data_IF_570754745560
#
_entry.id   IF_570754745560
#
_cell.length_a   1.000
_cell.length_b   1.000
_cell.length_c   1.000
_cell.angle_alpha   90.00
_cell.angle_beta   90.00
_cell.angle_gamma   90.00
#
_symmetry.space_group_name_H-M   'P 1'
#
loop_
_entity.id
_entity.type
_entity.pdbx_description
1 polymer ?
#
# COMPACT_ATOMS: atom_id res chain seq x y z
N UNK A 1 -9.05 14.22 24.95
CA UNK A 1 -7.71 15.18 24.81
C UNK A 1 -8.48 15.92 23.44
N UNK A 2 -8.47 15.66 22.50
CA UNK A 2 -8.80 16.81 21.12
C UNK A 2 -9.70 17.77 21.20
N UNK A 3 -10.54 17.56 21.57
CA UNK A 3 -12.23 18.32 21.68
C UNK A 3 -11.52 19.58 22.51
N UNK A 4 -11.04 18.64 23.97
CA UNK A 4 -10.25 20.00 25.04
C UNK A 4 -9.93 21.30 24.60
N UNK A 5 -8.75 20.18 23.44
CA UNK A 5 -7.68 21.38 23.17
C UNK A 5 -8.35 22.38 21.30
N UNK A 6 -9.32 21.72 21.02
CA UNK A 6 -10.17 22.66 20.17
C UNK A 6 -11.12 23.60 20.63
N UNK A 7 -11.38 23.34 21.56
CA UNK A 7 -12.17 24.73 22.40
C UNK A 7 -11.71 25.36 23.46
N UNK A 8 -10.23 25.08 23.65
CA UNK A 8 -8.95 25.33 24.24
C UNK A 8 -8.46 26.98 23.40
N UNK A 9 -8.67 26.49 22.12
CA UNK A 9 -8.16 27.81 21.02
C UNK A 9 -8.95 28.22 20.66
N UNK A 10 -10.43 27.76 21.34
CA UNK A 10 -11.51 29.09 20.76
C UNK A 10 -11.80 29.50 21.98
N UNK A 11 -11.90 30.37 22.51
CA UNK A 11 -12.09 30.91 24.16
C UNK A 11 -13.75 31.51 23.97
N UNK A 12 -14.29 31.73 22.98
CA UNK A 12 -15.56 32.14 22.88
C UNK A 12 -16.50 30.82 22.40
N UNK A 13 -16.27 29.37 22.90
CA UNK A 13 -17.16 28.16 22.39
C UNK A 13 -17.02 27.74 23.64
N UNK A 14 -18.57 28.36 24.50
CA UNK A 14 -18.92 27.65 25.76
C UNK A 14 -20.02 26.41 25.17
N UNK A 15 -19.17 25.48 25.13
CA UNK A 15 -20.15 23.70 24.84
C UNK A 15 -21.53 24.15 25.61
N UNK A 16 -21.46 23.94 27.09
CA UNK A 16 -22.64 23.75 28.16
C UNK A 16 -23.39 25.06 28.05
N UNK A 17 -23.38 26.50 27.67
CA UNK A 17 -24.04 26.98 27.91
C UNK A 17 -25.19 26.92 26.64
N UNK A 18 -24.57 26.16 25.95
CA UNK A 18 -26.04 26.72 24.31
C UNK A 18 -27.07 25.45 24.38
N UNK A 19 -27.99 25.57 24.23
CA UNK A 19 -29.07 24.81 24.17
C UNK A 19 -28.61 23.89 22.81
N UNK A 20 -28.94 22.40 23.03
CA UNK A 20 -28.61 21.55 21.99
C UNK A 20 -29.73 21.71 20.76
N UNK A 21 -29.08 21.60 19.29
CA UNK A 21 -29.72 21.62 18.21
C UNK A 21 -30.33 20.40 17.93
N UNK A 22 -31.29 20.30 17.17
CA UNK A 22 -32.07 18.78 16.57
C UNK A 22 -31.33 18.50 15.30
N UNK A 23 -31.40 17.71 15.53
CA UNK A 23 -30.71 16.83 14.31
C UNK A 23 -31.63 15.75 13.68
N UNK A 24 -32.36 15.47 12.50
CA UNK A 24 -33.26 14.68 11.86
C UNK A 24 -32.29 13.80 11.02
N UNK A 25 -32.12 12.32 11.26
CA UNK A 25 -31.31 11.34 10.41
C UNK A 25 -32.26 10.03 9.95
N UNK A 26 -32.13 9.59 8.72
CA UNK A 26 -32.49 9.07 8.09
C UNK A 26 -33.86 8.65 8.21
N UNK A 27 -34.10 7.24 7.14
CA UNK A 27 -35.81 7.02 6.66
C UNK A 27 -37.00 7.05 7.64
N UNK A 28 -36.01 6.96 8.66
CA UNK A 28 -37.19 6.60 9.84
C UNK A 28 -37.52 7.70 10.93
N UNK A 29 -36.46 9.19 10.32
CA UNK A 29 -36.02 10.72 11.08
C UNK A 29 -36.16 11.01 12.39
N UNK A 30 -34.94 9.45 12.58
CA UNK A 30 -34.36 9.51 14.06
C UNK A 30 -33.60 11.25 14.42
N UNK A 31 -34.70 11.62 15.90
CA UNK A 31 -34.01 12.58 16.24
C UNK A 31 -32.82 12.58 17.08
N UNK A 32 -31.53 13.00 16.79
CA UNK A 32 -30.20 13.53 17.85
C UNK A 32 -30.38 14.52 17.89
N UNK A 33 -29.26 14.98 18.79
CA UNK A 33 -28.89 16.35 19.94
C UNK A 33 -27.83 16.57 19.77
N UNK A 34 -27.09 17.46 18.92
CA UNK A 34 -25.53 18.06 19.05
C UNK A 34 -25.94 20.08 19.92
N UNK A 35 -24.76 20.11 20.18
CA UNK A 35 -23.89 21.20 20.76
C UNK A 35 -23.59 22.14 19.32
N UNK A 36 -24.38 23.19 19.21
CA UNK A 36 -23.71 23.84 18.74
C UNK A 36 -22.63 24.52 18.23
N UNK A 37 -22.51 24.72 19.25
CA UNK A 37 -20.55 24.97 19.40
C UNK A 37 -19.56 23.61 18.58
N UNK A 38 -19.82 22.57 18.83
CA UNK A 38 -19.21 21.80 18.09
C UNK A 38 -19.15 21.12 16.43
N UNK A 39 -20.85 21.56 16.46
CA UNK A 39 -20.62 21.48 15.10
C UNK A 39 -20.17 22.37 13.88
N UNK A 40 -20.17 24.19 14.75
CA UNK A 40 -19.75 25.21 14.28
C UNK A 40 -17.95 25.20 14.14
N UNK A 41 -17.66 24.57 14.73
CA UNK A 41 -16.14 24.48 14.76
C UNK A 41 -15.58 23.49 13.91
N UNK A 42 -16.45 22.37 13.59
CA UNK A 42 -15.53 21.49 12.91
C UNK A 42 -16.37 21.67 11.22
N UNK A 43 -17.02 22.07 10.99
CA UNK A 43 -17.68 22.65 9.66
C UNK A 43 -17.76 24.34 9.24
N UNK A 44 -17.38 25.05 8.22
CA UNK A 44 -17.61 26.21 7.73
C UNK A 44 -18.79 25.93 7.25
N UNK A 45 -19.30 25.37 7.00
CA UNK A 45 -20.75 25.15 5.96
C UNK A 45 -21.70 25.08 7.53
N UNK A 46 -21.68 24.56 7.89
CA UNK A 46 -22.44 24.50 9.79
C UNK A 46 -22.32 25.35 10.90
N UNK A 47 -21.30 26.10 10.50
CA UNK A 47 -20.76 27.55 11.10
C UNK A 47 -21.68 28.48 10.47
N UNK A 48 -21.61 28.43 8.82
CA UNK A 48 -22.46 29.41 8.33
C UNK A 48 -23.87 29.53 8.29
N UNK A 49 -24.33 28.27 8.86
CA UNK A 49 -25.53 27.96 9.57
C UNK A 49 -25.78 28.11 10.50
N UNK A 50 -24.93 28.35 11.59
CA UNK A 50 -25.50 28.31 12.86
C UNK A 50 -24.75 29.83 13.72
N UNK A 51 -23.93 30.37 13.29
CA UNK A 51 -23.67 31.70 13.63
C UNK A 51 -23.51 32.65 12.25
N UNK A 52 -23.78 32.30 11.40
CA UNK A 52 -23.39 33.55 10.34
C UNK A 52 -24.65 33.38 9.24
N UNK A 53 -24.85 34.03 8.24
CA UNK A 53 -25.62 34.59 7.33
C UNK A 53 -27.25 34.08 7.17
N UNK A 54 -27.00 32.55 7.34
CA UNK A 54 -27.73 31.84 7.28
C UNK A 54 -28.79 31.42 8.12
N UNK A 55 -28.44 31.99 9.17
CA UNK A 55 -29.06 32.04 11.02
C UNK A 55 -30.50 31.82 10.80
N UNK A 56 -30.97 33.50 9.97
CA UNK A 56 -32.40 33.67 9.81
C UNK A 56 -33.25 32.97 9.12
N UNK A 57 -32.85 31.69 8.06
CA UNK A 57 -33.46 30.95 7.62
C UNK A 57 -33.54 29.75 8.29
N UNK A 58 -33.38 29.15 9.62
CA UNK A 58 -33.31 28.30 10.01
C UNK A 58 -33.32 27.85 11.57
N UNK A 59 -33.61 29.26 12.11
CA UNK A 59 -33.62 29.79 13.79
C UNK A 59 -34.15 28.63 15.10
N UNK A 60 -35.13 27.99 14.24
CA UNK A 60 -35.94 27.19 15.12
C UNK A 60 -36.17 25.35 14.33
N UNK A 61 -35.72 25.58 13.16
CA UNK A 61 -35.53 24.63 12.50
C UNK A 61 -34.43 23.17 12.68
N UNK A 62 -34.75 21.89 12.78
CA UNK A 62 -34.38 20.60 12.93
C UNK A 62 -33.43 20.77 11.96
N UNK A 63 -31.82 20.59 11.60
CA UNK A 63 -31.25 20.17 11.21
C UNK A 63 -31.32 18.84 10.29
N UNK A 64 -31.78 19.11 9.09
CA UNK A 64 -32.41 17.95 8.12
C UNK A 64 -30.84 17.02 7.28
N UNK A 65 -30.43 15.66 7.92
CA UNK A 65 -29.82 15.15 7.45
C UNK A 65 -30.34 13.82 7.17
N UNK A 66 -31.43 14.02 6.61
CA UNK A 66 -32.55 12.42 6.36
C UNK A 66 -32.07 11.73 4.91
N UNK A 67 -31.06 12.26 4.18
CA UNK A 67 -30.30 11.71 3.11
C UNK A 67 -29.69 10.86 3.84
N UNK A 68 -28.65 10.67 5.02
CA UNK A 68 -27.95 9.81 5.32
C UNK A 68 -29.19 9.04 6.51
N UNK A 69 -28.39 7.77 6.31
CA UNK A 69 -29.09 6.70 7.31
C UNK A 69 -28.08 7.03 8.81
N UNK A 70 -28.95 6.60 9.85
CA UNK A 70 -28.68 6.28 11.51
C UNK A 70 -26.71 6.14 11.57
N UNK A 71 -26.70 5.20 11.47
CA UNK A 71 -25.40 4.47 11.55
C UNK A 71 -24.35 5.30 11.37
N UNK A 72 -24.34 6.20 10.15
CA UNK A 72 -23.31 7.27 9.47
C UNK A 72 -23.93 8.73 10.33
N UNK A 73 -24.82 8.80 10.24
CA UNK A 73 -25.05 10.10 10.85
C UNK A 73 -24.53 9.61 13.07
N UNK A 74 -24.48 8.56 13.79
CA UNK A 74 -23.85 7.94 14.61
C UNK A 74 -22.56 8.53 14.74
N UNK A 75 -21.89 8.00 13.77
CA UNK A 75 -20.38 7.69 13.39
C UNK A 75 -19.51 9.13 13.36
N UNK A 76 -20.51 10.10 12.49
CA UNK A 76 -20.21 11.63 12.32
C UNK A 76 -20.29 11.96 13.81
N UNK A 77 -21.27 12.06 14.57
CA UNK A 77 -21.42 12.72 16.21
C UNK A 77 -20.44 12.10 16.80
N UNK A 78 -20.19 10.81 16.82
CA UNK A 78 -19.22 10.11 17.53
C UNK A 78 -17.75 10.64 17.33
N UNK A 79 -17.35 11.14 16.02
CA UNK A 79 -16.64 11.59 15.70
C UNK A 79 -16.24 12.89 16.11
N UNK A 80 -16.91 13.90 16.23
CA UNK A 80 -17.37 15.28 16.51
C UNK A 80 -16.78 15.60 18.00
N UNK A 81 -17.32 14.29 19.08
CA UNK A 81 -17.50 14.62 20.45
C UNK A 81 -16.01 13.76 20.88
N UNK A 82 -15.71 13.02 20.13
CA UNK A 82 -14.43 11.89 20.54
C UNK A 82 -13.21 11.90 19.54
N UNK A 83 -13.28 12.41 18.64
CA UNK A 83 -12.17 12.93 17.67
C UNK A 83 -12.07 11.43 16.83
N UNK A 84 -12.83 10.16 17.29
CA UNK A 84 -12.53 9.29 16.53
C UNK A 84 -14.08 8.38 16.31
N UNK A 85 -14.60 7.30 15.69
CA UNK A 85 -15.71 6.50 15.86
C UNK A 85 -15.56 5.32 15.27
N UNK A 86 -16.71 4.46 15.65
CA UNK A 86 -16.90 3.35 15.40
C UNK A 86 -17.79 2.57 14.77
N UNK A 87 -18.00 1.81 13.57
CA UNK A 87 -18.90 1.19 12.89
C UNK A 87 -19.99 0.54 13.73
N UNK A 88 -21.24 0.94 13.59
CA UNK A 88 -22.07 -0.31 14.88
C UNK A 88 -22.13 -1.39 13.95
N UNK A 89 -21.71 -2.63 14.87
CA UNK A 89 -21.74 -4.46 14.31
C UNK A 89 -19.94 -4.60 14.38
N UNK A 90 -19.27 -3.31 13.79
CA UNK A 90 -18.21 -3.90 14.10
C UNK A 90 -17.49 -4.28 15.35
N UNK A 91 -16.96 -5.29 15.47
CA UNK A 91 -15.62 -5.97 16.51
C UNK A 91 -14.50 -5.22 16.23
N UNK A 92 -13.82 -4.33 17.23
CA UNK A 92 -12.88 -3.64 17.40
C UNK A 92 -12.60 -4.36 18.40
N UNK A 93 -10.53 -4.39 18.65
CA UNK A 93 -10.12 -4.96 20.07
C UNK A 93 -9.45 -3.91 20.78
N UNK A 94 -9.36 -3.30 22.19
CA UNK A 94 -8.97 -2.33 22.58
C UNK A 94 -7.68 -2.32 23.01
N UNK A 95 -6.60 -3.61 22.32
CA UNK A 95 -5.45 -4.14 22.95
C UNK A 95 -4.42 -4.13 22.50
N UNK A 96 -4.11 -3.56 21.20
CA UNK A 96 -2.70 -3.48 20.54
C UNK A 96 -1.88 -2.10 20.24
N UNK A 97 -0.63 -2.14 20.57
CA UNK A 97 0.61 -1.43 20.39
C UNK A 97 0.71 -1.48 18.85
N UNK A 98 0.88 -0.41 17.81
CA UNK A 98 1.42 -0.38 15.94
C UNK A 98 2.65 -0.96 16.33
N UNK A 99 2.74 -1.80 15.62
CA UNK A 99 3.83 -2.34 14.74
C UNK A 99 4.32 -1.98 13.95
N UNK A 100 5.28 -1.00 14.14
CA UNK A 100 6.18 0.21 12.97
C UNK A 100 6.34 -0.54 11.49
N UNK A 101 6.61 -2.20 11.71
CA UNK A 101 7.27 -2.10 10.43
C UNK A 101 5.94 -2.44 8.69
N UNK A 102 4.90 -2.06 9.49
CA UNK A 102 3.75 -2.55 8.27
C UNK A 102 3.43 -1.11 7.51
N UNK A 103 3.86 0.05 8.08
CA UNK A 103 3.93 1.38 7.81
C UNK A 103 4.86 1.83 6.08
N UNK A 104 5.98 1.31 6.45
CA UNK A 104 7.11 1.79 6.35
C UNK A 104 7.34 1.16 4.69
N UNK A 105 6.43 0.39 4.21
CA UNK A 105 6.56 0.20 2.52
C UNK A 105 5.18 0.48 1.99
N UNK A 106 4.45 1.45 1.90
CA UNK A 106 3.37 2.61 1.33
C UNK A 106 3.77 3.65 1.09
N UNK A 107 4.69 4.09 -0.13
CA UNK A 107 4.73 4.94 -0.66
C UNK A 107 3.84 5.69 -1.53
N UNK A 108 2.64 6.36 -0.53
CA UNK A 108 1.43 7.15 -1.34
C UNK A 108 2.10 8.82 -1.88
N UNK A 109 3.56 9.15 -2.10
CA UNK A 109 3.91 10.04 -1.84
C UNK A 109 4.72 9.82 -3.51
N UNK A 110 4.63 9.21 -3.64
CA UNK A 110 5.87 8.43 -4.75
C UNK A 110 6.15 10.05 -6.18
N UNK A 111 7.16 10.81 -5.13
CA UNK A 111 7.07 11.91 -6.16
C UNK A 111 8.19 11.24 -7.31
N UNK A 112 8.19 11.19 -8.54
CA UNK A 112 8.74 9.97 -9.66
C UNK A 112 9.88 11.38 -10.03
N UNK A 113 11.08 11.15 -9.86
CA UNK A 113 12.04 12.43 -10.16
C UNK A 113 11.81 13.16 -11.68
N UNK A 114 12.00 14.69 -11.88
CA UNK A 114 12.07 15.66 -12.78
C UNK A 114 12.78 15.80 -12.97
N UNK A 115 13.92 15.42 -13.80
CA UNK A 115 15.20 15.77 -14.61
C UNK A 115 15.15 15.55 -16.02
N UNK A 116 14.75 15.67 -17.24
CA UNK A 116 15.23 17.18 -17.00
C UNK A 116 14.03 17.84 -18.51
N UNK A 117 13.71 19.21 -18.18
CA UNK A 117 13.07 20.18 -19.08
C UNK A 117 13.43 21.54 -18.80
N UNK A 118 14.05 22.35 -19.31
CA UNK A 118 13.79 23.79 -18.85
C UNK A 118 13.17 24.62 -19.26
N UNK A 119 13.00 25.54 -18.72
CA UNK A 119 12.20 27.02 -19.21
C UNK A 119 10.86 27.54 -18.16
N UNK A 120 10.09 28.49 -18.17
CA UNK A 120 10.76 29.09 -17.16
C UNK A 120 9.21 30.33 -16.15
N UNK A 121 9.03 30.19 -14.93
CA UNK A 121 8.50 31.18 -14.23
C UNK A 121 6.81 31.41 -13.79
N UNK A 122 6.13 32.23 -12.28
CA UNK A 122 7.11 32.06 -11.45
C UNK A 122 5.98 31.27 -10.01
N UNK A 123 6.31 31.24 -9.37
CA UNK A 123 6.08 31.02 -7.69
C UNK A 123 4.43 31.19 -7.32
N UNK A 124 3.66 30.39 -6.79
CA UNK A 124 2.80 30.11 -5.49
C UNK A 124 3.14 29.06 -4.89
N UNK A 125 3.54 29.11 -3.61
CA UNK A 125 3.70 28.06 -2.73
C UNK A 125 2.96 28.12 -1.83
N UNK A 126 2.11 26.88 -2.05
CA UNK A 126 1.38 26.38 -1.46
C UNK A 126 1.83 25.16 -0.56
N UNK A 127 2.78 25.53 0.54
CA UNK A 127 2.82 24.98 1.86
C UNK A 127 1.71 23.93 2.43
N UNK A 128 1.98 22.44 1.71
CA UNK A 128 1.34 21.53 2.75
C UNK A 128 1.98 20.18 3.22
N UNK A 129 2.50 20.99 4.32
CA UNK A 129 3.37 20.44 5.11
C UNK A 129 2.53 19.61 5.70
N UNK A 130 2.55 18.13 5.78
CA UNK A 130 2.14 17.13 6.73
C UNK A 130 2.42 16.97 8.44
N UNK A 131 2.21 17.61 8.97
CA UNK A 131 2.09 17.02 10.74
C UNK A 131 1.85 16.06 10.83
N UNK A 132 2.21 15.04 11.19
CA UNK A 132 1.95 13.88 12.21
C UNK A 132 1.47 13.30 13.27
N UNK A 133 1.26 14.55 13.94
CA UNK A 133 1.10 14.59 15.64
C UNK A 133 0.51 13.69 16.04
N UNK A 134 -0.61 12.99 14.82
CA UNK A 134 -1.81 12.22 15.49
C UNK A 134 -1.69 10.91 15.74
N UNK A 135 -1.42 10.05 16.55
CA UNK A 135 -1.41 8.81 16.81
C UNK A 135 -2.39 7.85 16.13
N UNK A 136 -1.90 7.23 14.58
CA UNK A 136 -3.20 6.44 14.36
C UNK A 136 -3.74 5.10 15.06
N UNK A 137 -4.95 4.76 14.84
CA UNK A 137 -5.72 3.85 15.13
C UNK A 137 -5.00 2.29 14.41
N UNK A 138 -4.14 1.46 15.05
CA UNK A 138 -3.66 0.51 14.74
C UNK A 138 -4.35 -0.45 14.00
N UNK A 139 -3.99 -0.32 12.55
CA UNK A 139 -4.23 -1.28 11.10
C UNK A 139 -4.20 -2.92 11.85
N UNK A 140 -4.19 -3.26 13.68
CA UNK A 140 -4.24 -4.17 14.04
C UNK A 140 -5.72 -4.56 14.50
N UNK A 141 -6.83 -3.55 14.58
CA UNK A 141 -8.00 -3.45 14.80
C UNK A 141 -9.19 -4.11 13.92
N UNK A 142 -8.57 -4.14 12.92
CA UNK A 142 -8.86 -5.03 11.72
C UNK A 142 -8.51 -6.51 11.28
N UNK A 143 -7.53 -6.79 12.19
CA UNK A 143 -6.47 -8.36 11.48
C UNK A 143 -7.56 -9.70 12.10
N UNK A 144 -8.78 -9.44 12.82
CA UNK A 144 -9.79 -10.35 13.21
C UNK A 144 -10.90 -10.68 12.68
N UNK A 145 -11.26 -9.92 11.05
CA UNK A 145 -12.36 -9.79 10.60
C UNK A 145 -11.81 -11.44 9.95
N UNK A 146 -10.91 -12.19 9.80
CA UNK A 146 -11.08 -13.78 9.05
C UNK A 146 -12.11 -14.21 8.81
N UNK A 147 -13.19 -14.26 9.77
CA UNK A 147 -14.75 -15.00 9.64
C UNK A 147 -16.17 -14.17 9.29
N UNK A 148 -15.96 -12.89 9.40
CA UNK A 148 -17.08 -12.05 8.54
C UNK A 148 -17.06 -11.57 7.54
N UNK A 149 -17.17 -11.80 6.28
CA UNK A 149 -17.06 -10.86 5.31
C UNK A 149 -17.73 -9.88 5.34
N UNK A 150 -19.23 -9.93 5.49
CA UNK A 150 -20.87 -9.32 5.31
C UNK A 150 -20.34 -8.42 6.54
N UNK A 151 -19.54 -8.10 7.63
CA UNK A 151 -19.30 -7.11 8.92
C UNK A 151 -18.28 -6.51 7.71
N UNK A 152 -17.15 -6.63 7.54
CA UNK A 152 -16.23 -5.66 6.57
C UNK A 152 -16.75 -5.21 5.23
N UNK A 153 -17.82 -5.19 4.73
CA UNK A 153 -18.46 -5.12 3.33
C UNK A 153 -19.41 -3.55 3.99
N UNK A 154 -19.87 -4.34 4.97
CA UNK A 154 -20.64 -3.27 6.06
C UNK A 154 -19.66 -1.91 6.41
N UNK A 155 -18.47 -2.28 6.63
CA UNK A 155 -17.67 -1.25 6.94
C UNK A 155 -17.05 -0.44 6.31
N UNK A 156 -16.77 -1.43 4.92
CA UNK A 156 -16.52 -0.50 3.77
C UNK A 156 -17.14 0.82 3.30
N UNK A 157 -18.70 0.34 3.15
CA UNK A 157 -20.10 1.41 3.18
C UNK A 157 -20.17 2.64 4.29
N UNK A 158 -20.15 1.81 5.30
CA UNK A 158 -20.13 3.33 5.99
C UNK A 158 -18.96 4.14 6.27
N UNK A 159 -18.17 3.66 5.96
CA UNK A 159 -16.76 4.44 6.00
C UNK A 159 -16.87 5.47 4.53
N UNK A 160 -17.23 4.82 3.38
CA UNK A 160 -17.76 5.62 2.53
C UNK A 160 -18.80 6.79 2.35
N UNK A 161 -19.84 6.59 3.19
CA UNK A 161 -20.97 7.08 3.63
C UNK A 161 -20.45 8.19 4.63
N UNK A 162 -19.80 8.06 5.43
CA UNK A 162 -18.95 8.93 6.39
C UNK A 162 -18.25 10.32 5.43
N UNK A 163 -17.77 9.54 4.68
CA UNK A 163 -16.32 10.21 3.61
C UNK A 163 -17.51 11.46 2.96
N UNK A 164 -18.58 10.74 2.35
CA UNK A 164 -19.18 11.86 1.29
C UNK A 164 -20.16 12.79 2.22
N UNK A 165 -20.35 12.17 3.59
CA UNK A 165 -21.34 13.14 5.12
C UNK A 165 -20.17 14.24 5.14
N UNK A 166 -18.67 13.93 5.26
CA UNK A 166 -18.27 15.09 5.43
C UNK A 166 -17.78 15.84 4.28
N UNK A 167 -17.54 15.42 3.53
CA UNK A 167 -17.30 16.07 2.05
C UNK A 167 -18.50 16.94 1.86
N UNK A 168 -19.98 16.67 1.46
CA UNK A 168 -20.52 17.64 1.37
C UNK A 168 -21.12 18.74 2.17
N UNK A 169 -20.78 18.41 3.80
CA UNK A 169 -20.66 19.63 4.81
C UNK A 169 -19.28 20.30 4.85
N UNK A 170 -18.31 19.39 4.48
CA UNK A 170 -16.92 20.27 4.82
C UNK A 170 -16.13 20.14 5.64
N UNK A 171 -16.57 19.04 5.86
CA UNK A 171 -15.84 18.37 7.03
C UNK A 171 -14.67 18.19 7.32
N UNK A 172 -13.73 18.85 6.93
CA UNK A 172 -12.09 19.08 6.17
C UNK A 172 -11.58 17.21 6.84
N UNK A 173 -11.41 17.55 8.20
CA UNK A 173 -10.33 16.33 9.45
C UNK A 173 -11.13 15.47 9.50
N UNK A 174 -12.70 15.20 9.38
CA UNK A 174 -13.52 13.89 9.33
C UNK A 174 -13.33 13.18 7.72
N UNK A 175 -12.98 13.96 6.70
CA UNK A 175 -13.25 13.79 5.69
C UNK A 175 -11.48 12.69 5.00
N UNK A 176 -11.20 13.35 5.45
CA UNK A 176 -9.56 12.83 5.67
C UNK A 176 -9.34 11.66 7.05
N UNK A 177 -10.03 11.73 8.07
CA UNK A 177 -9.88 10.53 8.64
C UNK A 177 -10.98 9.45 8.25
N UNK A 178 -12.12 9.53 7.56
CA UNK A 178 -12.91 8.54 6.82
C UNK A 178 -12.37 7.69 5.93
N UNK A 179 -11.71 8.23 4.71
CA UNK A 179 -10.49 7.82 4.16
C UNK A 179 -9.24 7.10 4.95
N UNK A 180 -9.06 7.50 5.33
CA UNK A 180 -7.90 6.56 6.14
C UNK A 180 -8.38 5.58 6.41
N UNK A 181 -9.98 5.37 7.67
CA UNK A 181 -10.55 4.09 8.15
C UNK A 181 -10.91 3.67 6.84
N UNK A 182 -11.13 4.00 5.70
CA UNK A 182 -11.57 3.19 4.68
C UNK A 182 -10.50 2.69 3.78
N UNK A 183 -9.07 3.58 3.55
CA UNK A 183 -7.63 2.36 3.46
C UNK A 183 -7.51 1.14 4.42
N UNK A 184 -7.38 1.57 5.69
CA UNK A 184 -7.12 0.54 6.26
C UNK A 184 -8.39 -0.42 6.36
N UNK A 185 -9.37 -0.53 6.00
CA UNK A 185 -10.18 -1.85 6.06
C UNK A 185 -9.93 -2.80 4.73
N UNK A 186 -9.80 -1.26 3.51
CA UNK A 186 -9.50 -2.19 2.06
C UNK A 186 -8.13 -3.22 1.99
N UNK A 187 -7.38 -2.70 3.35
CA UNK A 187 -5.98 -3.03 3.14
C UNK A 187 -5.88 -4.51 3.67
N UNK A 188 -6.68 -4.60 5.17
CA UNK A 188 -7.14 -5.59 5.91
C UNK A 188 -7.79 -6.72 4.67
N UNK A 189 -8.81 -6.49 4.23
CA UNK A 189 -9.51 -7.41 3.43
C UNK A 189 -9.06 -7.82 2.24
N UNK A 190 -7.77 -7.73 2.16
CA UNK A 190 -7.08 -8.26 0.74
C UNK A 190 -7.49 -9.55 0.16
N UNK A 191 -7.53 -10.48 1.02
CA UNK A 191 -7.85 -11.73 0.91
C UNK A 191 -9.69 -12.39 0.95
N UNK A 192 -10.28 -11.53 1.12
CA UNK A 192 -11.85 -11.67 1.31
C UNK A 192 -12.70 -10.79 0.06
N UNK A 193 -11.87 -10.34 -0.94
CA UNK A 193 -12.27 -9.37 -1.95
C UNK A 193 -13.61 -10.07 -2.85
N UNK A 194 -13.72 -11.39 -3.26
CA UNK A 194 -14.72 -11.62 -4.29
C UNK A 194 -16.52 -11.75 -3.06
N UNK A 195 -16.01 -11.84 -2.04
CA UNK A 195 -17.65 -11.69 -1.11
C UNK A 195 -17.36 -10.54 -0.53
N UNK A 196 -16.76 -9.19 -0.19
CA UNK A 196 -16.49 -8.29 -0.39
C UNK A 196 -17.39 -7.32 -1.85
N UNK A 197 -16.96 -7.78 -2.95
CA UNK A 197 -16.84 -6.96 -3.46
C UNK A 197 -18.47 -6.35 -3.96
N UNK A 198 -19.61 -6.83 -3.67
CA UNK A 198 -20.83 -6.13 -3.70
C UNK A 198 -21.03 -4.56 -2.67
N UNK A 199 -20.36 -4.86 -1.89
CA UNK A 199 -20.24 -3.96 -0.72
C UNK A 199 -19.43 -2.86 -0.98
N UNK A 200 -18.02 -2.83 -1.61
CA UNK A 200 -16.99 -1.89 -2.75
C UNK A 200 -17.74 -1.88 -3.92
N UNK A 201 -18.73 -2.53 -4.85
CA UNK A 201 -19.45 -1.48 -5.99
C UNK A 201 -20.30 -0.93 -5.43
N UNK A 202 -21.18 -0.82 -4.52
CA UNK A 202 -22.37 0.32 -4.11
C UNK A 202 -21.25 1.32 -2.88
N UNK A 203 -20.09 1.15 -2.62
CA UNK A 203 -19.41 2.12 -2.15
C UNK A 203 -19.08 2.77 -3.58
N UNK A 204 -18.10 2.70 -4.23
CA UNK A 204 -17.79 3.13 -5.51
C UNK A 204 -18.83 3.78 -6.63
N UNK A 205 -19.90 3.42 -6.44
CA UNK A 205 -21.84 3.83 -6.82
C UNK A 205 -21.62 5.28 -5.42
N UNK A 206 -22.06 4.64 -4.90
CA UNK A 206 -21.82 6.04 -3.39
C UNK A 206 -21.06 7.33 -3.92
N UNK A 207 -19.26 6.96 -3.93
CA UNK A 207 -19.01 7.89 -3.54
C UNK A 207 -18.26 8.95 -5.35
N UNK A 208 -18.52 7.84 -6.40
CA UNK A 208 -19.00 8.84 -7.63
C UNK A 208 -20.56 9.30 -7.98
N UNK A 209 -21.09 8.96 -7.80
CA UNK A 209 -21.94 9.71 -7.19
C UNK A 209 -22.03 10.76 -6.82
N UNK A 210 -22.00 11.09 -5.12
CA UNK A 210 -21.46 12.07 -3.87
C UNK A 210 -20.51 13.22 -4.80
N UNK A 211 -19.44 12.70 -5.53
CA UNK A 211 -18.42 14.08 -5.37
C UNK A 211 -18.30 13.90 -7.02
N UNK A 212 -19.24 14.62 -8.25
CA UNK A 212 -18.86 14.77 -9.24
C UNK A 212 -18.03 15.28 -9.59
N UNK A 213 -17.45 14.88 -11.04
CA UNK A 213 -16.28 15.91 -11.67
C UNK A 213 -15.71 17.11 -11.36
N UNK A 214 -15.62 17.79 -10.91
CA UNK A 214 -15.15 18.90 -10.85
C UNK A 214 -13.75 19.16 -11.30
N UNK A 215 -13.46 20.83 -11.91
CA UNK A 215 -12.17 20.96 -12.56
C UNK A 215 -11.04 20.32 -11.33
N UNK A 216 -10.03 19.82 -11.83
CA UNK A 216 -9.23 19.67 -10.57
C UNK A 216 -8.62 20.45 -9.59
N UNK A 217 -8.21 19.74 -8.19
CA UNK A 217 -7.71 18.53 -7.99
C UNK A 217 -8.81 17.26 -7.66
N UNK A 218 -8.13 15.85 -8.16
CA UNK A 218 -8.59 14.85 -8.17
C UNK A 218 -9.25 14.49 -6.86
N UNK A 219 -10.49 13.94 -6.69
CA UNK A 219 -10.73 13.69 -5.25
C UNK A 219 -10.37 12.25 -4.96
N UNK A 220 -9.77 12.37 -3.15
CA UNK A 220 -8.88 11.66 -3.15
C UNK A 220 -9.36 10.59 -2.53
N UNK A 221 -11.11 9.75 -2.47
CA UNK A 221 -11.39 8.66 -2.52
C UNK A 221 -11.96 8.34 -3.68
N UNK A 222 -12.19 8.67 -4.78
CA UNK A 222 -12.32 8.11 -6.09
C UNK A 222 -10.58 7.76 -6.39
N UNK A 223 -9.93 8.50 -6.22
CA UNK A 223 -8.79 8.04 -6.63
C UNK A 223 -8.03 6.16 -5.92
N UNK A 224 -8.51 6.61 -4.42
CA UNK A 224 -8.34 5.73 -3.59
C UNK A 224 -8.99 4.14 -4.26
N UNK A 225 -10.16 3.99 -4.34
CA UNK A 225 -11.67 3.19 -5.07
C UNK A 225 -10.73 2.74 -6.50
N UNK A 226 -10.43 3.76 -7.34
CA UNK A 226 -9.81 3.18 -8.99
C UNK A 226 -8.53 2.66 -8.82
N UNK A 227 -7.67 3.16 -8.01
CA UNK A 227 -5.94 2.49 -7.39
C UNK A 227 -6.37 1.33 -7.02
N UNK A 228 -7.21 0.87 -5.78
CA UNK A 228 -7.26 -0.21 -5.08
C UNK A 228 -8.22 -1.16 -6.19
N UNK A 229 -8.92 -0.80 -6.74
CA UNK A 229 -9.49 -2.40 -8.25
C UNK A 229 -8.24 -2.04 -9.50
N UNK A 230 -7.83 -1.15 -9.55
CA UNK A 230 -6.67 -1.24 -10.41
C UNK A 230 -5.79 -2.49 -10.18
N UNK A 231 -5.15 -2.10 -8.66
CA UNK A 231 -3.92 -2.99 -8.39
C UNK A 231 -5.01 -4.41 -7.72
N UNK A 232 -6.23 -4.50 -7.90
CA UNK A 232 -6.68 -6.00 -7.24
C UNK A 232 -7.26 -6.81 -8.89
N UNK A 233 -7.19 -5.34 -9.77
CA UNK A 233 -7.91 -6.12 -10.75
C UNK A 233 -8.01 -7.47 -11.60
N UNK A 234 -6.57 -8.04 -11.63
CA UNK A 234 -6.82 -9.81 -11.41
C UNK A 234 -7.15 -10.27 -10.61
N UNK A 235 -6.69 -10.31 -9.45
CA UNK A 235 -7.79 -11.17 -8.37
C UNK A 235 -9.10 -11.28 -7.92
N UNK A 236 -9.71 -9.54 -8.66
CA UNK A 236 -11.38 -9.89 -8.87
C UNK A 236 -12.23 -10.81 -9.35
N UNK A 237 -13.07 -11.63 -9.37
CA UNK A 237 -14.06 -12.17 -9.48
C UNK A 237 -14.54 -11.39 -11.34
N UNK A 238 -14.53 -12.09 -12.30
CA UNK A 238 -14.77 -11.02 -13.48
C UNK A 238 -16.63 -10.73 -13.44
N UNK A 239 -17.25 -11.89 -12.65
CA UNK A 239 -18.77 -11.60 -12.40
C UNK A 239 -19.07 -10.67 -11.93
N UNK A 240 -18.17 -10.55 -10.92
CA UNK A 240 -18.73 -9.05 -9.37
C UNK A 240 -18.48 -7.79 -10.38
N UNK A 241 -17.08 -7.59 -11.24
CA UNK A 241 -16.73 -6.50 -11.87
C UNK A 241 -17.26 -6.20 -12.79
N UNK A 242 -17.59 -7.09 -13.86
CA UNK A 242 -18.61 -6.66 -15.02
C UNK A 242 -19.86 -5.39 -14.57
N UNK A 243 -20.76 -6.09 -13.69
CA UNK A 243 -22.16 -4.92 -13.36
C UNK A 243 -21.28 -3.64 -13.48
N UNK A 244 -20.06 -3.46 -12.59
CA UNK A 244 -19.65 -1.87 -12.59
C UNK A 244 -18.81 -1.22 -13.24
N UNK A 245 -17.94 -2.09 -14.31
CA UNK A 245 -18.03 -2.11 -15.64
C UNK A 245 -18.68 -1.57 -16.64
N UNK A 246 -19.72 -2.51 -16.38
CA UNK A 246 -20.92 -1.44 -17.81
C UNK A 246 -21.23 -1.08 -17.23
N UNK A 247 -21.82 -0.31 -16.05
CA UNK A 247 -22.24 0.59 -15.77
C UNK A 247 -21.31 2.18 -16.90
N UNK A 248 -19.93 1.91 -16.46
CA UNK A 248 -19.72 3.12 -17.07
C UNK A 248 -19.26 4.39 -16.62
N UNK A 249 -18.93 5.44 -16.43
CA UNK A 249 -19.07 6.68 -16.41
C UNK A 249 -17.34 6.93 -15.55
N UNK A 250 -16.96 7.84 -14.68
CA UNK A 250 -16.32 8.23 -14.56
C UNK A 250 -15.77 7.38 -13.75
N UNK A 251 -15.77 6.56 -13.28
CA UNK A 251 -15.45 5.48 -12.34
C UNK A 251 -14.44 4.93 -13.72
N UNK A 252 -14.96 4.36 -14.33
CA UNK A 252 -14.30 3.67 -15.72
C UNK A 252 -12.84 4.49 -16.81
N UNK A 253 -13.02 5.52 -16.60
CA UNK A 253 -12.40 6.53 -17.10
C UNK A 253 -11.09 6.84 -16.25
N UNK A 254 -11.11 6.76 -14.78
CA UNK A 254 -10.02 7.11 -13.35
C UNK A 254 -9.85 5.12 -13.49
N UNK A 255 -10.21 4.78 -13.36
CA UNK A 255 -9.82 2.60 -13.52
C UNK A 255 -8.95 3.03 -14.62
N UNK A 256 -9.22 3.39 -16.05
CA UNK A 256 -8.57 3.08 -16.88
C UNK A 256 -7.35 3.84 -16.78
N UNK A 257 -7.49 4.80 -16.76
CA UNK A 257 -5.87 5.48 -16.57
C UNK A 257 -4.72 4.86 -15.05
N UNK A 258 -5.72 4.02 -14.38
CA UNK A 258 -4.89 3.66 -13.56
C UNK A 258 -4.27 2.52 -13.82
N UNK A 259 -5.22 1.76 -14.84
CA UNK A 259 -4.42 0.39 -15.59
C UNK A 259 -3.49 0.43 -16.71
N UNK A 260 -3.65 1.61 -17.44
CA UNK A 260 -2.39 2.07 -18.04
C UNK A 260 -1.07 2.41 -17.54
N UNK A 261 -1.65 3.52 -16.60
CA UNK A 261 -0.27 3.53 -15.40
C UNK A 261 0.65 2.49 -14.85
N UNK A 262 -0.52 1.20 -14.59
CA UNK A 262 0.05 0.07 -14.37
C UNK A 262 0.71 -0.54 -15.21
N UNK A 263 0.36 -0.67 -16.65
CA UNK A 263 0.68 -1.77 -17.88
C UNK A 263 2.04 -0.87 -18.16
N UNK A 264 2.35 0.52 -18.33
CA UNK A 264 3.09 1.45 -18.70
C UNK A 264 4.64 0.79 -17.82
N UNK A 265 4.25 0.95 -16.35
CA UNK A 265 5.19 0.56 -15.01
C UNK A 265 5.16 -0.97 -15.24
N UNK A 266 4.80 -1.36 -15.48
CA UNK A 266 5.08 -2.86 -15.43
C UNK A 266 5.58 -3.40 -16.46
N UNK A 267 5.76 -2.82 -18.40
CA UNK A 267 6.72 -3.03 -19.36
C UNK A 267 7.63 -2.75 -19.26
N UNK A 268 8.18 -1.23 -18.17
CA UNK A 268 9.49 -1.29 -18.16
C UNK A 268 9.87 -2.10 -17.11
N UNK A 269 9.49 -2.49 -15.81
CA UNK A 269 10.13 -3.47 -14.90
C UNK A 269 10.03 -4.79 -16.05
N UNK A 270 9.46 -4.99 -16.78
CA UNK A 270 9.89 -6.48 -17.72
C UNK A 270 11.05 -6.57 -18.69
N UNK A 271 11.31 -5.16 -19.24
CA UNK A 271 11.81 -5.42 -19.99
C UNK A 271 13.50 -4.88 -19.39
N UNK A 272 13.56 -4.12 -18.31
CA UNK A 272 14.63 -4.31 -17.38
C UNK A 272 15.20 -6.22 -17.24
N UNK A 273 13.84 -6.51 -16.40
CA UNK A 273 14.18 -8.15 -15.84
C UNK A 273 14.90 -8.96 -17.23
N UNK A 274 14.32 -8.28 -18.61
CA UNK A 274 14.69 -9.41 -19.86
C UNK A 274 16.11 -9.00 -20.37
N UNK A 275 16.38 -7.72 -20.06
CA UNK A 275 17.65 -6.99 -20.09
C UNK A 275 19.12 -8.17 -19.40
N UNK A 276 18.84 -8.06 -17.68
CA UNK A 276 18.93 -8.75 -16.71
C UNK A 276 19.29 -10.31 -17.25
N UNK A 277 18.33 -11.05 -17.67
CA UNK A 277 18.54 -12.23 -17.77
C UNK A 277 19.12 -12.70 -19.16
N UNK A 278 19.25 -11.52 -20.04
CA UNK A 278 20.16 -11.86 -21.17
C UNK A 278 22.10 -11.65 -21.10
N UNK A 279 22.10 -10.54 -19.60
CA UNK A 279 23.13 -10.08 -19.06
C UNK A 279 23.73 -11.64 -18.27
N UNK A 280 22.86 -12.52 -17.85
CA UNK A 280 23.00 -13.59 -17.09
C UNK A 280 23.53 -14.75 -18.09
N UNK A 281 22.87 -15.17 -19.08
CA UNK A 281 23.08 -15.99 -20.32
C UNK A 281 24.43 -16.13 -21.09
N UNK A 282 24.65 -14.22 -21.00
CA UNK A 282 26.20 -14.26 -21.65
C UNK A 282 27.33 -14.37 -20.50
N UNK A 283 26.50 -14.06 -19.70
CA UNK A 283 27.53 -14.67 -18.75
C UNK A 283 28.20 -16.15 -18.22
N UNK A 284 26.71 -16.65 -18.22
CA UNK A 284 27.21 -18.24 -18.44
C UNK A 284 27.71 -18.94 -19.56
N UNK A 285 27.79 -18.63 -20.80
CA UNK A 285 28.46 -18.71 -21.97
C UNK A 285 29.96 -18.62 -21.74
N UNK A 286 29.82 -17.40 -21.45
CA UNK A 286 31.65 -16.96 -21.05
C UNK A 286 32.21 -18.33 -19.77
N UNK A 287 31.75 -18.47 -18.86
CA UNK A 287 31.94 -19.06 -18.18
C UNK A 287 32.23 -20.48 -18.24
N UNK A 288 31.24 -21.04 -18.79
CA UNK A 288 31.26 -22.34 -19.67
C UNK A 288 32.38 -22.80 -20.43
N UNK A 289 32.77 -21.24 -21.25
CA UNK A 289 33.96 -21.12 -21.98
C UNK A 289 35.04 -21.36 -21.52
N UNK A 290 35.15 -20.48 -20.49
CA UNK A 290 36.37 -20.77 -19.54
C UNK A 290 36.80 -22.05 -18.89
N UNK A 291 35.34 -22.58 -18.17
CA UNK A 291 35.14 -23.96 -17.87
C UNK A 291 35.89 -25.02 -18.60
N UNK A 292 35.46 -25.09 -19.79
CA UNK A 292 36.25 -26.02 -21.02
C UNK A 292 37.50 -25.84 -21.30
N UNK A 293 38.02 -24.60 -21.45
CA UNK A 293 39.71 -24.14 -21.22
C UNK A 293 40.54 -25.01 -20.39
N UNK A 294 40.09 -24.87 -18.53
CA UNK A 294 40.67 -24.86 -17.86
C UNK A 294 40.25 -26.96 -17.82
N UNK A 295 39.59 -27.10 -18.25
CA UNK A 295 39.23 -28.38 -18.57
C UNK A 295 40.11 -29.36 -19.06
N UNK A 296 40.38 -28.76 -20.67
CA UNK A 296 41.54 -28.61 -21.08
C UNK A 296 43.03 -28.78 -20.82
N UNK A 297 43.27 -27.70 -20.15
CA UNK A 297 44.31 -27.28 -18.99
C UNK A 297 44.96 -28.33 -18.30
N UNK A 298 43.82 -28.97 -17.62
CA UNK A 298 44.02 -29.60 -16.74
C UNK A 298 44.45 -31.34 -16.79
N UNK A 299 43.56 -31.57 -18.36
CA UNK A 299 43.81 -32.82 -19.11
C UNK A 299 45.46 -32.83 -19.93
N UNK A 300 45.90 -31.60 -19.76
CA UNK A 300 47.47 -31.36 -20.50
C UNK A 300 48.27 -31.58 -19.23
N UNK A 301 48.26 -30.90 -18.36
CA UNK A 301 48.91 -31.07 -17.34
C UNK A 301 48.80 -32.50 -16.57
N UNK A 302 47.85 -33.42 -16.66
CA UNK A 302 48.19 -34.90 -16.01
C UNK A 302 48.97 -35.54 -17.13
N UNK A 303 48.49 -35.32 -18.37
CA UNK A 303 49.30 -36.44 -19.06
C UNK A 303 51.09 -36.32 -19.26
N UNK A 304 50.92 -34.67 -18.81
CA UNK A 304 52.59 -34.05 -18.57
C UNK A 304 53.17 -34.59 -17.27
N UNK A 305 52.39 -34.39 -16.18
CA UNK A 305 52.54 -34.90 -14.80
C UNK A 305 53.04 -37.13 -15.38
N UNK A 306 52.11 -37.58 -15.97
CA UNK A 306 52.24 -39.21 -16.01
C UNK A 306 53.61 -39.18 -17.19
N UNK A 307 53.80 -38.79 -18.05
CA UNK A 307 54.95 -38.53 -18.70
C UNK A 307 56.27 -38.68 -17.59
N UNK A 308 56.12 -37.53 -17.09
CA UNK A 308 57.34 -36.86 -16.10
C UNK A 308 57.50 -38.37 -15.02
N UNK A 309 56.61 -38.63 -14.50
CA UNK A 309 56.53 -40.19 -13.92
C UNK A 309 57.34 -41.71 -14.28
N UNK A 310 56.35 -41.14 -15.67
CA UNK A 310 57.10 -42.64 -16.67
C UNK A 310 58.64 -42.27 -16.93
N UNK A 311 59.37 -41.33 -17.27
CA UNK A 311 60.66 -40.84 -17.42
C UNK A 311 61.22 -41.05 -16.37
N UNK A 312 60.94 -40.84 -15.16
CA UNK A 312 61.56 -41.71 -13.61
C UNK A 312 61.74 -42.57 -13.39
N UNK A 313 60.63 -43.81 -13.73
CA UNK A 313 60.58 -44.69 -13.18
C UNK A 313 61.45 -45.58 -14.31
N UNK A 314 61.24 -45.05 -15.48
CA UNK A 314 62.85 -45.57 -16.36
C UNK A 314 64.44 -44.81 -16.06
N UNK A 315 64.57 -43.96 -15.34
CA UNK A 315 65.91 -43.29 -14.84
C UNK A 315 66.30 -44.23 -13.59
N UNK A 316 65.02 -45.06 -12.51
CA UNK A 316 65.49 -45.59 -11.33
C UNK A 316 65.45 -47.41 -11.84
N UNK A 317 64.65 -47.79 -12.95
CA UNK A 317 65.32 -48.61 -13.50
C UNK A 317 66.60 -48.88 -14.13
N UNK A 318 67.12 -47.82 -14.52
CA UNK A 318 68.46 -47.79 -14.79
C UNK A 318 69.77 -47.82 -13.71
N UNK A 319 69.37 -46.85 -13.02
CA UNK A 319 70.14 -46.63 -11.71
C UNK A 319 70.20 -48.72 -11.01
N UNK A 320 68.98 -48.94 -10.89
CA UNK A 320 69.18 -50.42 -10.25
C UNK A 320 69.47 -51.48 -11.15
N UNK A 321 69.97 -51.21 -12.41
CA UNK A 321 70.85 -52.11 -13.28
C UNK A 321 72.25 -51.94 -13.49
N UNK A 322 72.59 -50.67 -13.35
CA UNK A 322 73.87 -49.70 -13.20
C UNK A 322 74.18 -50.42 -11.40
N UNK A 323 73.66 -50.58 -10.73
CA UNK A 323 74.09 -50.85 -9.37
C UNK A 323 74.17 -52.70 -9.43
N UNK A 324 73.20 -53.15 -9.86
CA UNK A 324 73.22 -54.46 -10.12
C UNK A 324 74.88 -55.03 -10.82
N UNK A 325 75.19 -54.35 -12.13
CA UNK A 325 76.57 -54.51 -12.69
C UNK A 325 77.53 -54.48 -11.87
N UNK A 326 77.58 -53.01 -11.33
CA UNK A 326 79.01 -53.09 -10.19
C UNK A 326 78.71 -53.85 -9.12
N UNK A 327 77.21 -54.26 -8.62
CA UNK A 327 77.97 -55.56 -7.71
C UNK A 327 77.95 -56.68 -8.29
N UNK A 328 77.65 -57.06 -9.70
CA UNK A 328 78.22 -58.39 -10.37
C UNK A 328 80.10 -58.03 -11.03
N UNK A 329 80.53 -56.60 -11.16
CA UNK A 329 81.57 -56.35 -11.04
C UNK A 329 82.72 -56.33 -10.37
N UNK A 330 82.03 -56.21 -8.90
CA UNK A 330 82.94 -56.29 -7.60
C UNK A 330 82.74 -57.90 -7.27
N UNK A 331 82.06 -58.88 -7.36
CA UNK A 331 82.38 -60.08 -7.45
C UNK A 331 82.99 -61.11 -8.36
N UNK A 332 84.24 -59.99 -8.71
CA UNK A 332 85.41 -60.61 -9.46
C UNK A 332 86.49 -60.12 -10.21
N UNK A 333 87.98 -59.88 -9.63
CA UNK A 333 88.68 -60.47 -9.70
C UNK A 333 89.51 -61.14 -8.65
N UNK A 334 89.92 -62.31 -8.93
CA UNK A 334 91.26 -63.10 -9.26
C UNK A 334 91.66 -64.10 -7.84
N UNK A 335 91.11 -65.46 -7.69
CA UNK A 335 92.46 -65.99 -7.61
C UNK A 335 92.53 -67.35 -8.72
N UNK A 336 93.75 -67.38 -9.03
CA UNK A 336 94.12 -68.13 -9.96
C UNK A 336 95.43 -68.06 -8.58
N UNK A 337 95.94 -69.64 -8.56
CA UNK A 337 97.60 -70.04 -8.09
C UNK A 337 97.52 -70.47 -6.50
N UNK A 338 97.01 -72.18 -6.08
CA UNK A 338 97.58 -72.54 -5.56
C UNK A 338 96.87 -74.03 -5.40
#
# INVERSE_FOLDING_TARGET
MAVFQKLLQNPRCSIFTDSPLQIIAGENKRIYYAHPTILACNSSALNARINGPWREHGNSEPIDWSDFDEPTVECVLSYLYTSDYYVPGAVYDEQEKPDPDLIADIDLNGNFDVSDVESPVPDTELHNEWEPDRPLPPLSRYSRFENRPEALGHTILIHSKVYCFAHRFCFTELEEFAIQRLTQVLLACNDLLSELFPHLADSIRLIYGSTPTAVPPENPARRLLSRFVALRYSALSVENLETVIAEGGDFMIDLSHQLCRRLASSGTDTQIMEEQIDELQARLEVLESEAQRKEIQLERYKEEIEQWESWNRGLSGKYSKAKRKVKQAVIDPNEASL
#
